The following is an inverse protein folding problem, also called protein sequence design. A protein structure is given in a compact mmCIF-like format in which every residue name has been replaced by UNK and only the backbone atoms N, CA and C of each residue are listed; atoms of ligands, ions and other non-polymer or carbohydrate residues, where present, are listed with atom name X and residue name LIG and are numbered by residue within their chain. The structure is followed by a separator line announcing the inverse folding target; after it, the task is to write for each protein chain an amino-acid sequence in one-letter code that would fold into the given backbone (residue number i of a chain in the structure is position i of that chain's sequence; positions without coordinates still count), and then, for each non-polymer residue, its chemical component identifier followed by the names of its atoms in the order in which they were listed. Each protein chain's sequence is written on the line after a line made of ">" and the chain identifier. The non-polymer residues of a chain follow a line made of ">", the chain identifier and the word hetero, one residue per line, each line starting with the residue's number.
data_IF_199572472674
#
_entry.id   IF_199572472674
#
_cell.length_a   1.000
_cell.length_b   1.000
_cell.length_c   1.000
_cell.angle_alpha   90.00
_cell.angle_beta   90.00
_cell.angle_gamma   90.00
#
_symmetry.space_group_name_H-M   'P 1'
#
loop_
_entity.id
_entity.type
_entity.pdbx_description
1 polymer ?
#
# COMPACT_ATOMS: atom_id res chain seq x y z
N UNK A 1 76.69 -40.64 16.56
CA UNK A 1 76.04 -39.98 16.61
C UNK A 1 74.59 -39.71 15.62
N UNK A 2 73.54 -40.59 16.35
CA UNK A 2 72.41 -40.61 15.42
C UNK A 2 71.13 -39.40 15.92
N UNK A 3 70.82 -38.58 15.35
CA UNK A 3 69.65 -37.81 15.21
C UNK A 3 68.59 -38.09 15.14
N UNK A 4 67.52 -38.37 16.05
CA UNK A 4 65.97 -38.98 15.95
C UNK A 4 65.48 -37.62 15.65
N UNK A 5 65.30 -37.27 14.06
CA UNK A 5 63.90 -36.50 14.38
C UNK A 5 62.27 -37.33 14.09
N UNK A 6 61.74 -36.64 15.24
CA UNK A 6 60.66 -36.95 15.60
C UNK A 6 59.41 -35.77 14.89
N UNK A 7 58.74 -36.26 13.92
CA UNK A 7 58.10 -35.75 13.03
C UNK A 7 56.60 -35.54 14.07
N UNK A 8 55.83 -34.76 14.61
CA UNK A 8 54.80 -33.86 14.75
C UNK A 8 53.79 -33.90 14.14
N UNK A 9 52.97 -35.16 13.39
CA UNK A 9 51.70 -34.85 12.87
C UNK A 9 50.93 -34.09 14.00
N UNK A 10 50.47 -33.56 13.01
CA UNK A 10 49.44 -32.11 13.69
C UNK A 10 48.41 -32.71 13.20
N UNK A 11 47.08 -33.38 14.00
CA UNK A 11 45.75 -33.67 13.48
C UNK A 11 45.00 -32.03 13.45
N UNK A 12 44.90 -32.10 12.42
CA UNK A 12 43.87 -30.71 12.18
C UNK A 12 42.32 -31.94 12.61
N UNK A 13 42.17 -31.55 13.57
CA UNK A 13 40.34 -32.03 13.20
C UNK A 13 39.78 -31.09 13.01
N UNK A 14 39.28 -31.05 11.90
CA UNK A 14 37.86 -30.56 11.25
C UNK A 14 36.59 -31.35 12.10
N UNK A 15 36.40 -30.20 12.76
CA UNK A 15 35.10 -30.36 13.77
C UNK A 15 34.16 -30.01 12.43
N UNK A 16 33.43 -30.77 11.92
CA UNK A 16 32.39 -30.93 11.11
C UNK A 16 31.13 -30.37 12.08
N UNK A 17 30.45 -29.53 11.75
CA UNK A 17 29.55 -28.14 12.50
C UNK A 17 28.76 -29.37 11.81
N UNK A 18 28.02 -30.04 12.43
CA UNK A 18 26.38 -30.55 12.14
C UNK A 18 25.63 -29.46 11.89
N UNK A 19 25.83 -29.01 10.49
CA UNK A 19 24.83 -28.43 9.19
C UNK A 19 23.67 -28.80 9.87
N UNK A 20 22.88 -28.26 10.07
CA UNK A 20 21.12 -28.26 11.11
C UNK A 20 20.04 -28.62 9.91
N UNK A 21 19.58 -29.85 9.77
CA UNK A 21 19.30 -30.01 8.60
C UNK A 21 17.65 -28.67 8.19
N UNK A 22 17.79 -29.01 6.30
CA UNK A 22 16.90 -27.90 5.77
C UNK A 22 15.58 -27.49 6.47
N UNK A 23 14.90 -28.67 7.57
CA UNK A 23 13.56 -28.57 8.43
C UNK A 23 14.05 -27.71 9.41
N UNK A 24 15.13 -27.66 10.24
CA UNK A 24 15.86 -26.92 11.56
C UNK A 24 15.88 -25.88 11.00
N UNK A 25 16.48 -25.42 9.86
CA UNK A 25 16.68 -24.48 8.97
C UNK A 25 15.64 -23.46 9.19
N UNK A 26 14.52 -24.50 8.61
CA UNK A 26 12.73 -23.69 8.11
C UNK A 26 12.27 -23.09 9.51
N UNK A 27 12.46 -24.24 10.16
CA UNK A 27 11.82 -23.49 11.67
C UNK A 27 12.74 -22.74 12.31
N UNK A 28 13.54 -22.42 12.52
CA UNK A 28 14.64 -21.29 12.62
C UNK A 28 14.05 -19.89 12.25
N UNK A 29 14.11 -20.33 10.94
CA UNK A 29 13.63 -18.86 10.08
C UNK A 29 12.05 -18.76 10.20
N UNK A 30 10.90 -19.29 10.56
CA UNK A 30 9.47 -18.47 10.55
C UNK A 30 9.60 -18.26 12.20
N UNK A 31 10.84 -18.68 13.19
CA UNK A 31 10.74 -18.10 14.41
C UNK A 31 11.17 -16.69 14.18
N UNK A 32 12.18 -16.43 13.67
CA UNK A 32 12.99 -15.31 13.42
C UNK A 32 12.02 -14.38 12.94
N UNK A 33 11.31 -14.62 11.78
CA UNK A 33 10.54 -13.91 10.97
C UNK A 33 8.48 -13.64 12.14
N UNK A 34 8.78 -14.44 13.38
CA UNK A 34 7.39 -14.41 14.34
C UNK A 34 7.80 -13.12 14.95
N UNK A 35 9.52 -12.52 15.37
CA UNK A 35 10.07 -11.60 16.26
C UNK A 35 10.59 -10.57 15.62
N UNK A 36 10.55 -10.63 14.03
CA UNK A 36 10.35 -9.53 12.96
C UNK A 36 11.88 -9.56 12.82
N UNK A 37 12.58 -10.33 12.93
CA UNK A 37 14.23 -10.12 12.40
C UNK A 37 14.36 -10.40 10.83
N UNK A 38 13.75 -9.82 10.18
CA UNK A 38 13.35 -10.14 8.73
C UNK A 38 14.39 -10.19 8.04
N UNK A 39 15.97 -9.82 8.28
CA UNK A 39 16.97 -10.13 7.98
C UNK A 39 17.61 -11.55 8.18
N UNK A 40 17.72 -11.83 8.98
CA UNK A 40 17.53 -13.52 9.77
C UNK A 40 16.89 -14.60 9.44
N UNK A 41 15.65 -14.14 9.25
CA UNK A 41 14.42 -14.97 8.51
C UNK A 41 15.16 -15.20 7.08
N UNK A 42 15.21 -14.06 6.59
CA UNK A 42 15.97 -14.88 4.59
C UNK A 42 16.93 -15.10 4.75
N UNK A 43 18.06 -14.67 5.69
CA UNK A 43 19.27 -15.92 5.41
C UNK A 43 18.94 -17.40 5.99
N UNK A 44 17.99 -17.55 6.89
CA UNK A 44 17.97 -18.98 7.42
C UNK A 44 16.77 -19.22 6.62
N UNK A 45 15.53 -18.78 5.86
CA UNK A 45 14.92 -19.60 4.40
C UNK A 45 15.69 -19.68 3.51
N UNK A 46 16.83 -18.81 3.24
CA UNK A 46 17.69 -19.20 2.04
C UNK A 46 18.50 -20.24 2.43
N UNK A 47 19.48 -20.44 3.74
CA UNK A 47 20.26 -21.70 4.11
C UNK A 47 19.17 -22.99 3.63
N UNK A 48 17.98 -22.58 4.00
CA UNK A 48 16.40 -23.89 4.48
C UNK A 48 16.29 -24.57 2.86
N UNK A 49 16.15 -23.70 1.99
CA UNK A 49 15.88 -24.00 0.32
C UNK A 49 16.94 -24.45 -0.23
N UNK A 50 18.60 -24.42 0.21
CA UNK A 50 19.86 -24.63 -0.11
C UNK A 50 19.81 -26.11 0.46
N UNK A 51 19.14 -26.76 1.17
CA UNK A 51 19.13 -28.17 1.64
C UNK A 51 18.91 -28.43 0.74
N UNK A 52 19.29 -30.38 0.28
CA UNK A 52 18.88 -31.24 -0.48
C UNK A 52 17.56 -32.19 0.18
N UNK A 53 17.42 -31.80 1.30
CA UNK A 53 16.80 -32.71 2.29
C UNK A 53 15.20 -32.07 2.74
N UNK A 54 15.02 -31.28 2.06
CA UNK A 54 13.94 -30.31 2.38
C UNK A 54 12.56 -30.79 1.85
N UNK A 55 11.62 -31.15 1.99
CA UNK A 55 10.47 -32.03 0.96
C UNK A 55 9.97 -30.85 0.15
N UNK A 56 8.62 -31.16 -0.77
CA UNK A 56 8.39 -29.60 -1.65
C UNK A 56 7.73 -28.90 -0.66
N UNK A 57 6.82 -29.21 0.26
CA UNK A 57 5.95 -28.77 1.02
C UNK A 57 6.57 -28.10 2.06
N UNK A 58 7.58 -27.95 2.28
CA UNK A 58 8.72 -27.72 3.40
C UNK A 58 8.93 -26.28 2.32
N UNK A 59 9.73 -26.47 0.83
CA UNK A 59 10.35 -25.74 0.13
C UNK A 59 9.16 -24.72 -0.25
N UNK A 60 7.68 -25.13 -0.51
CA UNK A 60 6.76 -24.49 -0.55
C UNK A 60 6.69 -23.27 0.82
N UNK A 61 6.84 -23.27 1.77
CA UNK A 61 6.52 -23.07 3.00
C UNK A 61 7.80 -22.24 3.02
N UNK A 62 9.32 -22.27 2.80
CA UNK A 62 10.32 -21.08 2.82
C UNK A 62 9.91 -20.57 1.62
N UNK A 63 9.85 -20.92 0.95
CA UNK A 63 9.53 -20.01 -0.50
C UNK A 63 8.55 -18.86 0.19
N UNK A 64 7.30 -19.38 0.64
CA UNK A 64 6.10 -18.31 0.39
C UNK A 64 6.49 -17.54 1.37
N UNK A 65 7.28 -18.41 3.07
CA UNK A 65 7.48 -17.37 3.99
C UNK A 65 9.37 -16.21 3.65
N UNK A 66 9.74 -16.58 2.63
CA UNK A 66 11.31 -15.99 1.94
C UNK A 66 10.50 -15.04 1.46
N UNK A 67 9.42 -14.63 0.29
CA UNK A 67 8.84 -14.29 -0.28
C UNK A 67 7.99 -12.40 0.34
N UNK A 68 7.84 -13.43 1.59
CA UNK A 68 7.00 -12.13 2.01
C UNK A 68 7.81 -11.31 3.10
N UNK A 69 9.04 -11.47 3.54
CA UNK A 69 9.80 -11.01 4.36
C UNK A 69 10.38 -10.16 2.93
N UNK A 70 10.73 -10.55 1.97
CA UNK A 70 10.89 -9.57 0.76
C UNK A 70 10.26 -8.37 0.57
N UNK A 71 8.94 -8.73 0.43
CA UNK A 71 7.69 -8.09 0.28
C UNK A 71 8.04 -6.94 1.73
N UNK A 72 7.89 -7.34 2.86
CA UNK A 72 8.08 -6.44 4.15
C UNK A 72 9.01 -5.46 4.15
N UNK A 73 10.36 -6.08 3.60
CA UNK A 73 11.83 -5.58 3.46
C UNK A 73 11.27 -4.46 2.37
N UNK A 74 11.16 -4.44 0.89
CA UNK A 74 10.88 -3.33 0.24
C UNK A 74 9.77 -2.61 0.97
N UNK A 75 8.85 -2.72 1.45
CA UNK A 75 8.54 -1.70 2.30
C UNK A 75 9.10 -0.60 3.17
N UNK A 76 9.28 -1.10 3.74
CA UNK A 76 10.71 -0.35 4.87
C UNK A 76 11.84 0.68 3.86
N UNK A 77 12.33 0.16 2.63
CA UNK A 77 13.32 0.63 1.91
C UNK A 77 12.45 1.53 1.38
N UNK A 78 10.88 1.35 0.54
CA UNK A 78 10.34 2.63 0.28
C UNK A 78 9.95 3.65 1.11
N UNK A 79 9.85 3.41 2.67
CA UNK A 79 9.83 4.40 3.47
C UNK A 79 10.78 5.04 4.05
N UNK A 80 12.01 4.78 3.54
CA UNK A 80 13.20 5.38 3.56
C UNK A 80 13.30 6.33 2.40
N UNK A 81 12.65 5.94 0.96
CA UNK A 81 13.19 6.21 -0.67
C UNK A 81 14.24 5.80 -0.72
N UNK A 82 14.41 4.41 -0.78
CA UNK A 82 15.51 3.41 -1.52
C UNK A 82 14.82 2.45 -2.52
N UNK A 83 14.63 3.81 -3.65
CA UNK A 83 13.12 2.69 -4.60
C UNK A 83 13.80 1.75 -5.07
N UNK A 84 15.42 2.02 -5.74
CA UNK A 84 16.31 0.34 -6.22
C UNK A 84 16.35 -0.31 -5.28
N UNK A 85 16.71 -0.25 -4.09
CA UNK A 85 16.33 -1.44 -3.12
C UNK A 85 15.17 -2.23 -2.43
N UNK A 86 13.97 -0.94 -3.26
CA UNK A 86 12.76 -1.54 -2.52
C UNK A 86 12.22 -2.43 -3.92
N UNK A 87 12.58 -2.28 -5.05
CA UNK A 87 12.28 -2.88 -6.28
C UNK A 87 13.19 -4.31 -6.18
N UNK A 88 14.69 -4.30 -5.84
CA UNK A 88 15.20 -5.66 -5.90
C UNK A 88 14.32 -6.56 -5.37
N UNK A 89 14.05 -6.34 -3.89
CA UNK A 89 13.53 -7.11 -2.95
C UNK A 89 12.02 -7.30 -3.27
N UNK A 90 11.07 -6.39 -4.09
CA UNK A 90 10.21 -7.23 -4.83
C UNK A 90 10.36 -8.25 -6.03
N UNK A 91 10.97 -7.96 -6.57
CA UNK A 91 11.88 -8.69 -7.79
C UNK A 91 12.05 -10.51 -7.13
N UNK A 92 12.64 -10.62 -6.14
CA UNK A 92 13.06 -11.56 -5.06
C UNK A 92 11.92 -12.34 -4.20
N UNK A 93 10.81 -11.30 -3.91
CA UNK A 93 9.44 -11.18 -3.51
C UNK A 93 8.60 -12.96 -4.60
N UNK A 94 8.29 -11.78 -6.15
CA UNK A 94 7.85 -12.66 -7.23
C UNK A 94 8.63 -13.75 -7.36
N UNK A 95 9.84 -13.68 -7.56
CA UNK A 95 10.38 -15.14 -7.91
C UNK A 95 10.25 -15.89 -6.90
N UNK A 96 9.97 -16.33 -5.41
CA UNK A 96 9.99 -16.31 -4.30
C UNK A 96 8.16 -17.23 -4.64
N UNK A 97 7.73 -16.55 -5.04
CA UNK A 97 6.36 -16.50 -5.17
C UNK A 97 5.71 -17.34 -6.34
N UNK A 98 6.36 -17.33 -7.15
CA UNK A 98 6.13 -17.53 -8.56
C UNK A 98 6.87 -19.03 -8.35
N UNK A 99 7.59 -19.61 -8.00
CA UNK A 99 8.62 -21.10 -7.64
C UNK A 99 7.45 -21.26 -6.31
N UNK A 100 6.92 -20.80 -5.73
CA UNK A 100 6.55 -21.67 -4.72
C UNK A 100 4.99 -21.91 -5.37
N UNK A 101 4.46 -21.44 -6.21
CA UNK A 101 3.20 -21.59 -7.52
C UNK A 101 3.43 -22.69 -8.22
N UNK A 102 4.65 -23.15 -8.42
CA UNK A 102 4.87 -24.53 -9.04
C UNK A 102 4.80 -25.47 -8.09
N UNK A 103 4.81 -25.35 -6.50
CA UNK A 103 4.79 -26.26 -5.96
C UNK A 103 3.30 -26.71 -5.73
N UNK A 104 2.56 -25.62 -5.59
CA UNK A 104 0.87 -25.48 -5.45
C UNK A 104 0.36 -24.69 -5.95
N UNK A 105 -0.42 -24.99 -6.94
CA UNK A 105 -1.24 -24.29 -8.57
C UNK A 105 -2.54 -23.67 -7.89
N UNK A 106 -2.55 -24.00 -6.24
CA UNK A 106 -4.43 -24.04 -5.97
C UNK A 106 -4.35 -23.18 -4.43
N UNK A 107 -3.45 -22.35 -4.56
CA UNK A 107 -2.86 -21.02 -3.44
C UNK A 107 -3.77 -19.55 -3.58
N UNK A 108 -4.80 -19.67 -3.43
CA UNK A 108 -5.70 -17.84 -3.90
C UNK A 108 -4.47 -17.51 -2.75
N UNK A 109 -4.30 -17.48 -1.98
CA UNK A 109 -3.50 -16.64 -0.44
C UNK A 109 -2.03 -16.23 -1.44
N UNK A 110 -1.51 -17.29 -1.86
CA UNK A 110 -0.11 -17.00 -2.66
C UNK A 110 -0.09 -16.56 -4.40
N UNK A 111 -1.28 -16.61 -4.75
CA UNK A 111 -1.76 -15.61 -5.86
C UNK A 111 -1.74 -14.01 -5.38
N UNK A 112 -2.81 -13.73 -4.40
CA UNK A 112 -2.82 -12.73 -3.64
C UNK A 112 -1.28 -11.86 -2.91
N UNK A 113 -0.65 -12.86 -2.54
CA UNK A 113 1.08 -11.96 -2.41
C UNK A 113 1.38 -11.97 -3.59
N UNK A 114 1.76 -12.65 -4.59
CA UNK A 114 2.48 -12.24 -5.67
C UNK A 114 2.16 -11.62 -6.15
N UNK A 115 0.44 -10.89 -6.39
CA UNK A 115 -0.07 -9.90 -6.75
C UNK A 115 0.32 -8.93 -6.81
N UNK A 116 0.07 -8.70 -5.11
CA UNK A 116 0.91 -7.63 -4.41
C UNK A 116 2.16 -6.78 -4.48
N UNK A 117 2.82 -8.22 -4.77
CA UNK A 117 4.67 -7.47 -5.25
C UNK A 117 4.62 -7.08 -6.42
N UNK A 118 3.59 -7.67 -7.81
CA UNK A 118 3.90 -7.26 -8.72
C UNK A 118 2.79 -5.83 -8.77
N UNK A 119 1.80 -5.59 -8.19
CA UNK A 119 1.26 -4.08 -8.13
C UNK A 119 2.21 -3.02 -7.06
N UNK A 120 2.44 -3.56 -6.27
CA UNK A 120 4.26 -2.89 -5.41
C UNK A 120 5.22 -2.46 -6.49
N UNK A 121 5.49 -3.33 -7.65
CA UNK A 121 6.63 -2.95 -8.59
C UNK A 121 6.18 -2.16 -9.81
N UNK A 122 4.70 -1.81 -10.15
CA UNK A 122 4.11 -0.90 -10.95
C UNK A 122 3.74 -1.99 -12.02
N UNK A 123 3.50 -3.28 -11.90
CA UNK A 123 3.36 -4.17 -12.99
C UNK A 123 1.71 -4.80 -12.54
N UNK A 124 1.06 -3.80 -13.30
CA UNK A 124 -0.53 -3.78 -12.77
C UNK A 124 -1.23 -5.22 -13.41
N UNK A 125 -1.17 -5.52 -14.84
CA UNK A 125 -1.54 -6.27 -15.46
C UNK A 125 -1.18 -7.82 -15.46
N UNK A 126 -0.15 -7.87 -14.52
CA UNK A 126 0.39 -9.20 -14.02
C UNK A 126 0.13 -9.11 -12.58
N UNK A 127 -0.27 -7.91 -11.68
CA UNK A 127 -1.03 -8.06 -11.21
C UNK A 127 -2.13 -8.41 -10.90
N UNK A 128 -3.31 -7.89 -11.59
CA UNK A 128 -4.52 -8.47 -11.79
C UNK A 128 -5.06 -9.56 -12.15
N UNK A 129 -4.20 -9.91 -12.93
CA UNK A 129 -4.13 -11.58 -13.45
C UNK A 129 -4.31 -12.83 -12.38
N UNK A 130 -3.08 -11.92 -11.44
CA UNK A 130 -2.79 -13.10 -9.90
C UNK A 130 -4.28 -12.83 -9.49
N UNK A 131 -4.86 -11.35 -8.62
CA UNK A 131 -5.86 -11.26 -8.73
C UNK A 131 -7.05 -11.97 -8.87
N UNK A 132 -7.23 -12.18 -10.19
CA UNK A 132 -8.22 -12.90 -10.92
C UNK A 132 -7.99 -14.63 -10.70
N UNK A 133 -6.86 -14.77 -10.92
CA UNK A 133 -6.72 -15.89 -10.00
C UNK A 133 -7.39 -16.75 -8.85
N UNK A 134 -6.43 -15.66 -7.93
CA UNK A 134 -7.02 -16.40 -6.56
C UNK A 134 -8.69 -15.88 -6.38
N UNK A 135 -9.19 -14.71 -7.00
CA UNK A 135 -10.87 -14.67 -7.24
C UNK A 135 -11.66 -15.91 -7.60
N UNK A 136 -10.73 -16.64 -8.81
CA UNK A 136 -11.53 -18.14 -9.00
C UNK A 136 -11.62 -19.05 -7.91
N UNK A 137 -10.66 -18.72 -7.16
CA UNK A 137 -10.12 -20.21 -5.59
C UNK A 137 -11.13 -19.79 -5.00
N UNK A 138 -11.10 -18.62 -4.40
CA UNK A 138 -11.67 -18.11 -3.62
C UNK A 138 -12.54 -16.47 -3.61
N UNK A 139 -13.57 -16.04 -3.48
CA UNK A 139 -14.50 -14.87 -3.95
C UNK A 139 -13.69 -14.08 -2.15
N UNK A 140 -13.37 -13.21 -2.27
CA UNK A 140 -13.10 -12.02 -0.97
C UNK A 140 -13.27 -10.68 -1.39
N UNK A 141 -13.53 -9.58 -0.76
CA UNK A 141 -13.99 -8.31 -0.96
C UNK A 141 -12.91 -7.91 -1.05
N UNK A 142 -11.56 -8.21 -0.33
CA UNK A 142 -10.23 -8.08 -0.14
C UNK A 142 -9.29 -8.03 -1.15
N UNK A 143 -9.72 -9.15 -1.83
CA UNK A 143 -8.71 -9.47 -3.05
C UNK A 143 -9.74 -8.34 -4.57
N UNK A 144 -10.99 -8.32 -4.14
CA UNK A 144 -11.66 -7.29 -5.27
C UNK A 144 -10.84 -5.76 -4.84
N UNK A 145 -10.95 -5.89 -3.69
CA UNK A 145 -10.19 -4.22 -3.79
C UNK A 145 -8.91 -4.09 -4.14
N UNK A 146 -8.09 -4.71 -3.76
CA UNK A 146 -6.84 -4.87 -4.38
C UNK A 146 -6.58 -4.83 -5.71
N UNK A 147 -7.16 -5.75 -6.36
CA UNK A 147 -7.27 -5.91 -8.01
C UNK A 147 -8.02 -4.68 -8.20
N UNK A 148 -8.79 -3.78 -7.95
CA UNK A 148 -9.97 -2.37 -8.20
C UNK A 148 -8.21 -1.73 -8.20
N UNK A 149 -7.76 -1.62 -6.83
CA UNK A 149 -7.02 -0.20 -6.85
C UNK A 149 -5.42 -0.47 -7.98
N UNK A 150 -5.18 -1.65 -8.56
CA UNK A 150 -4.53 -1.72 -9.76
C UNK A 150 -4.98 -1.80 -10.60
N UNK A 151 -6.02 -1.92 -10.75
CA UNK A 151 -6.88 -1.36 -12.23
C UNK A 151 -7.29 0.00 -12.63
N UNK A 152 -7.07 1.12 -10.99
CA UNK A 152 -7.21 2.30 -11.13
C UNK A 152 -6.06 3.10 -11.37
N UNK A 153 -4.56 2.27 -10.44
CA UNK A 153 -3.47 2.70 -11.20
C UNK A 153 -3.45 2.47 -13.02
N UNK A 154 -3.83 1.63 -13.17
CA UNK A 154 -3.54 1.57 -14.49
C UNK A 154 -4.60 2.45 -15.37
N UNK A 155 -5.34 3.12 -15.20
CA UNK A 155 -6.00 3.79 -15.64
C UNK A 155 -7.68 3.34 -15.78
N UNK A 156 -7.84 1.92 -15.80
CA UNK A 156 -9.06 1.41 -16.06
C UNK A 156 -10.36 1.81 -15.06
N UNK A 157 -10.93 2.89 -14.70
CA UNK A 157 -11.49 3.47 -13.47
C UNK A 157 -12.73 2.67 -13.48
N UNK A 158 -13.22 2.32 -14.65
CA UNK A 158 -14.76 1.49 -14.82
C UNK A 158 -14.80 0.29 -14.53
N UNK A 159 -14.04 -0.52 -14.70
CA UNK A 159 -13.62 -1.77 -14.22
C UNK A 159 -12.98 -1.51 -12.25
N UNK A 160 -12.50 -0.76 -12.01
CA UNK A 160 -11.91 -0.36 -10.80
C UNK A 160 -13.56 -0.07 -10.04
N UNK A 161 -14.23 0.68 -10.51
CA UNK A 161 -15.47 0.95 -9.47
C UNK A 161 -16.45 -0.60 -9.87
N UNK A 162 -16.72 -1.32 -10.55
CA UNK A 162 -17.55 -2.61 -10.73
C UNK A 162 -17.18 -3.70 -9.92
N UNK A 163 -15.50 -3.47 -9.50
CA UNK A 163 -15.26 -4.46 -9.14
C UNK A 163 -15.45 -4.03 -6.97
N UNK A 164 -14.82 -3.04 -6.79
CA UNK A 164 -15.35 -2.41 -5.60
C UNK A 164 -17.32 -2.47 -4.92
N UNK A 165 -18.03 -2.06 -6.39
CA UNK A 165 -19.08 -2.62 -6.08
C UNK A 165 -19.31 -4.01 -5.85
N UNK A 166 -18.87 -5.18 -6.22
CA UNK A 166 -19.13 -6.38 -6.42
C UNK A 166 -18.38 -6.63 -4.87
N UNK A 167 -17.62 -6.23 -4.08
CA UNK A 167 -17.12 -6.30 -2.80
C UNK A 167 -17.36 -5.78 -1.85
N UNK A 168 -18.56 -4.51 -2.13
CA UNK A 168 -19.58 -4.15 -1.52
C UNK A 168 -20.54 -4.73 -1.57
N UNK A 169 -21.10 -5.22 -2.47
CA UNK A 169 -22.21 -6.61 -2.45
C UNK A 169 -22.24 -7.67 -1.25
N UNK A 170 -20.60 -7.88 -1.83
CA UNK A 170 -19.94 -9.21 -1.04
C UNK A 170 -20.14 -8.91 0.89
N UNK A 171 -19.47 -7.66 1.32
CA UNK A 171 -19.62 -7.63 2.45
C UNK A 171 -21.00 -7.31 3.11
N UNK A 172 -21.82 -6.02 2.49
CA UNK A 172 -23.18 -6.49 3.08
C UNK A 172 -24.16 -8.02 2.94
N UNK A 173 -23.41 -9.11 2.39
CA UNK A 173 -23.81 -10.39 2.91
C UNK A 173 -23.61 -11.01 4.05
N UNK A 174 -22.22 -10.68 4.94
CA UNK A 174 -21.59 -11.56 5.51
C UNK A 174 -21.75 -10.34 6.92
N UNK A 175 -22.40 -10.00 7.77
CA UNK A 175 -22.38 -8.43 8.23
C UNK A 175 -20.83 -8.72 9.69
N UNK A 176 -19.80 -10.15 9.77
CA UNK A 176 -19.50 -10.17 10.90
C UNK A 176 -18.43 -9.07 10.85
N UNK A 177 -17.67 -8.25 9.99
CA UNK A 177 -16.47 -7.05 10.23
C UNK A 177 -16.91 -6.02 9.05
N UNK A 178 -18.14 -5.93 8.84
CA UNK A 178 -18.86 -5.96 7.02
C UNK A 178 -18.63 -4.09 7.25
N UNK A 179 -18.63 -3.55 8.50
CA UNK A 179 -18.40 -1.63 8.43
C UNK A 179 -16.47 -1.42 8.29
N UNK A 180 -16.08 -2.25 8.79
CA UNK A 180 -14.60 -1.85 8.70
C UNK A 180 -14.14 -1.53 7.63
N UNK A 181 -14.34 -3.04 6.53
CA UNK A 181 -14.26 -3.47 5.36
C UNK A 181 -14.92 -2.60 4.32
N UNK A 182 -16.24 -2.32 4.64
CA UNK A 182 -17.10 -1.20 3.67
C UNK A 182 -16.71 0.29 3.55
N UNK A 183 -16.02 0.71 4.88
CA UNK A 183 -15.34 2.33 5.26
C UNK A 183 -14.29 2.34 4.14
N UNK A 184 -13.36 1.26 4.17
CA UNK A 184 -12.48 1.09 3.00
C UNK A 184 -12.35 1.13 1.81
N UNK A 185 -13.13 0.54 1.39
CA UNK A 185 -13.92 0.05 0.26
C UNK A 185 -15.14 1.25 -0.33
N UNK A 186 -15.69 1.74 0.41
CA UNK A 186 -16.13 3.33 0.01
C UNK A 186 -15.15 4.43 -0.52
N UNK A 187 -14.41 4.29 0.49
CA UNK A 187 -13.34 5.33 0.31
C UNK A 187 -12.20 5.11 -1.29
N UNK A 188 -11.81 3.86 -1.59
CA UNK A 188 -11.02 3.37 -2.45
C UNK A 188 -12.19 3.63 -4.05
N UNK A 189 -13.61 3.36 -3.57
CA UNK A 189 -14.26 3.45 -4.80
C UNK A 189 -14.98 5.41 -5.31
N UNK A 190 -14.34 5.95 -3.91
CA UNK A 190 -14.89 7.11 -4.13
C UNK A 190 -13.31 7.57 -5.01
N UNK A 191 -12.37 7.05 -4.70
CA UNK A 191 -11.14 7.51 -5.54
C UNK A 191 -11.11 7.45 -6.75
N UNK A 192 -11.39 6.14 -7.10
CA UNK A 192 -11.90 5.19 -8.40
C UNK A 192 -12.91 6.66 -9.39
N UNK A 193 -13.50 6.78 -8.82
CA UNK A 193 -15.00 7.94 -8.95
C UNK A 193 -14.42 9.39 -9.43
N UNK A 194 -13.44 9.97 -8.55
CA UNK A 194 -13.14 11.15 -7.87
C UNK A 194 -12.21 11.17 -9.74
N UNK A 195 -10.93 10.41 -9.60
CA UNK A 195 -9.95 10.11 -10.62
C UNK A 195 -11.08 10.26 -12.19
N UNK A 196 -11.88 9.36 -12.36
CA UNK A 196 -13.09 9.13 -13.47
C UNK A 196 -13.75 10.72 -13.25
N UNK A 197 -14.06 11.57 -12.82
CA UNK A 197 -14.30 12.41 -12.86
C UNK A 197 -15.97 12.40 -12.67
N UNK A 198 -16.39 11.19 -12.31
CA UNK A 198 -17.80 11.23 -11.26
C UNK A 198 -17.97 12.04 -10.26
N UNK A 199 -17.80 12.92 -10.04
CA UNK A 199 -17.63 13.86 -8.69
C UNK A 199 -18.67 13.67 -7.81
N UNK A 200 -20.30 13.74 -8.64
CA UNK A 200 -20.97 13.43 -7.47
C UNK A 200 -21.17 12.07 -6.90
N UNK A 201 -20.84 11.15 -7.58
CA UNK A 201 -21.01 9.58 -6.97
C UNK A 201 -19.42 9.55 -6.15
N UNK A 202 -18.51 10.21 -6.91
CA UNK A 202 -17.35 9.77 -5.47
C UNK A 202 -17.60 10.59 -3.95
N UNK A 203 -18.28 11.84 -4.13
CA UNK A 203 -19.07 12.73 -3.05
C UNK A 203 -19.80 11.45 -2.19
N UNK A 204 -21.10 11.13 -2.50
CA UNK A 204 -21.93 9.98 -2.43
C UNK A 204 -20.80 8.81 -1.67
N UNK A 205 -20.04 8.38 -1.90
CA UNK A 205 -18.85 7.32 -1.34
C UNK A 205 -18.05 7.66 -0.53
N UNK A 206 -17.35 8.76 -0.28
CA UNK A 206 -16.89 9.75 1.09
C UNK A 206 -17.75 9.86 2.21
N UNK A 207 -19.10 10.67 1.85
CA UNK A 207 -19.94 10.42 2.95
C UNK A 207 -20.67 9.20 3.55
N UNK A 208 -20.65 8.01 2.97
CA UNK A 208 -20.47 6.74 3.39
C UNK A 208 -19.28 6.09 4.35
N UNK A 209 -18.07 6.41 3.61
CA UNK A 209 -16.96 6.32 4.41
C UNK A 209 -16.83 7.54 5.34
N UNK A 210 -17.62 8.64 5.67
CA UNK A 210 -17.47 9.04 6.75
C UNK A 210 -18.57 9.49 8.09
N UNK A 211 -20.23 8.96 7.36
CA UNK A 211 -21.00 8.51 8.04
C UNK A 211 -20.37 6.97 9.11
N UNK A 212 -20.48 5.85 8.13
CA UNK A 212 -19.81 4.86 8.26
C UNK A 212 -18.85 5.26 10.11
N UNK A 213 -17.69 5.83 9.71
CA UNK A 213 -16.67 6.30 10.33
C UNK A 213 -15.65 5.16 10.90
N UNK A 214 -14.63 4.93 11.28
CA UNK A 214 -13.69 3.63 11.96
C UNK A 214 -13.20 3.66 13.13
N UNK A 215 -14.19 3.44 14.21
CA UNK A 215 -13.87 3.74 15.90
C UNK A 215 -12.71 2.99 15.89
N UNK A 216 -12.13 1.44 14.73
CA UNK A 216 -10.96 0.75 15.50
C UNK A 216 -9.50 1.11 15.27
N UNK A 217 -9.41 1.66 14.64
CA UNK A 217 -8.14 2.19 13.81
C UNK A 217 -7.27 3.26 14.56
N UNK A 218 -7.60 3.16 15.48
CA UNK A 218 -6.06 4.15 16.63
C UNK A 218 -5.92 5.22 15.97
N UNK A 219 -7.00 5.70 15.54
CA UNK A 219 -6.78 6.99 14.45
C UNK A 219 -8.05 7.56 13.93
N UNK A 220 -8.95 7.62 14.24
CA UNK A 220 -9.20 8.48 13.85
C UNK A 220 -9.22 10.23 13.91
N UNK A 221 -7.98 10.60 14.67
CA UNK A 221 -7.72 11.86 14.15
C UNK A 221 -6.25 11.60 12.92
N UNK A 222 -6.14 10.71 12.00
CA UNK A 222 -5.77 10.92 10.43
C UNK A 222 -6.65 10.92 9.81
N UNK A 223 -7.68 9.61 9.43
CA UNK A 223 -8.46 9.06 8.68
C UNK A 223 -9.45 10.27 8.35
N UNK A 224 -10.35 10.30 9.78
CA UNK A 224 -11.66 11.45 9.44
C UNK A 224 -10.68 13.07 8.63
N UNK A 225 -10.11 13.69 9.13
CA UNK A 225 -10.01 14.81 8.16
C UNK A 225 -9.39 14.94 6.80
N UNK A 226 -8.98 13.61 6.10
CA UNK A 226 -8.70 13.18 5.37
C UNK A 226 -9.76 13.01 4.31
N UNK A 227 -10.61 12.22 4.51
CA UNK A 227 -12.35 11.74 3.89
C UNK A 227 -12.90 13.13 4.45
N UNK A 228 -13.03 14.07 4.91
CA UNK A 228 -13.43 15.24 5.18
C UNK A 228 -13.36 16.26 3.60
N UNK A 229 -11.78 16.07 3.72
CA UNK A 229 -11.17 16.83 3.05
C UNK A 229 -11.68 16.09 1.22
N UNK A 230 -11.99 14.89 1.19
CA UNK A 230 -12.09 14.44 0.06
C UNK A 230 -13.51 14.48 -0.42
N UNK A 231 -14.30 14.62 0.75
CA UNK A 231 -15.87 14.75 0.77
C UNK A 231 -16.06 15.90 0.13
N UNK A 232 -15.53 17.21 0.78
CA UNK A 232 -15.33 18.54 0.11
C UNK A 232 -14.96 18.86 -1.10
N UNK A 233 -14.07 18.40 -1.47
CA UNK A 233 -13.21 18.49 -2.78
C UNK A 233 -14.01 17.85 -3.95
N UNK A 234 -14.83 16.48 -3.72
CA UNK A 234 -15.79 16.40 -4.39
C UNK A 234 -17.20 16.99 -4.71
N UNK A 235 -17.50 17.09 -3.62
CA UNK A 235 -18.69 18.42 -3.31
C UNK A 235 -18.43 19.25 -4.34
N UNK A 236 -17.08 20.44 -4.01
CA UNK A 236 -16.79 21.82 -4.84
C UNK A 236 -16.76 21.36 -6.27
N UNK A 237 -15.69 20.47 -6.48
CA UNK A 237 -16.33 19.76 -8.22
C UNK A 237 -16.98 19.24 -8.29
N UNK A 238 -18.11 18.33 -7.99
CA UNK A 238 -19.52 18.36 -8.24
C UNK A 238 -20.26 19.82 -8.46
N UNK A 239 -20.02 20.95 -8.48
CA UNK A 239 -20.88 22.56 -8.00
C UNK A 239 -21.88 22.23 -6.70
N UNK A 240 -21.60 21.26 -5.71
CA UNK A 240 -22.64 21.38 -4.65
C UNK A 240 -21.52 22.45 -3.41
N UNK A 241 -22.91 22.60 -2.24
CA UNK A 241 -22.84 23.35 -1.58
C UNK A 241 -22.99 23.12 -0.46
N UNK A 242 -21.77 22.34 0.54
CA UNK A 242 -21.40 21.60 1.44
C UNK A 242 -21.10 22.42 2.81
N UNK A 243 -20.87 23.93 2.94
CA UNK A 243 -20.38 24.61 3.97
C UNK A 243 -21.20 24.17 5.29
N UNK A 244 -22.61 23.77 5.39
CA UNK A 244 -22.84 23.32 6.78
C UNK A 244 -22.12 21.63 7.08
N UNK A 245 -22.14 20.69 5.90
CA UNK A 245 -21.79 19.81 6.53
C UNK A 245 -19.99 19.42 7.00
N UNK A 246 -19.52 20.32 6.33
CA UNK A 246 -17.91 20.43 6.46
C UNK A 246 -17.58 20.82 7.84
N UNK A 247 -18.72 22.03 8.13
CA UNK A 247 -18.69 22.74 9.22
C UNK A 247 -18.96 21.48 10.88
N UNK A 248 -19.74 20.18 10.34
CA UNK A 248 -20.11 19.39 11.27
C UNK A 248 -19.32 18.40 11.27
N UNK A 249 -18.53 18.29 9.92
CA UNK A 249 -17.47 17.36 9.95
C UNK A 249 -16.25 18.01 10.97
N UNK A 250 -15.99 19.57 10.66
CA UNK A 250 -14.86 19.78 11.74
C UNK A 250 -15.03 19.79 12.90
N UNK A 251 -16.37 19.63 13.52
CA UNK A 251 -16.59 19.87 14.78
C UNK A 251 -16.24 18.21 15.69
N UNK A 252 -15.83 17.20 14.94
CA UNK A 252 -15.40 15.79 15.24
C UNK A 252 -13.66 16.02 15.13
N UNK A 253 -13.00 16.87 14.52
CA UNK A 253 -11.46 16.93 14.18
C UNK A 253 -10.94 18.15 14.70
N UNK A 254 -9.42 17.76 15.23
CA UNK A 254 -8.85 18.55 15.95
C UNK A 254 -8.18 19.50 14.57
N UNK A 255 -9.16 20.50 14.16
CA UNK A 255 -8.70 21.26 13.30
C UNK A 255 -7.28 22.32 13.19
N UNK A 256 -6.64 22.20 14.34
CA UNK A 256 -5.27 22.76 15.23
C UNK A 256 -4.00 21.89 14.50
N UNK A 257 -4.13 20.53 14.08
CA UNK A 257 -2.95 19.95 13.86
C UNK A 257 -3.39 19.20 12.54
N UNK A 258 -2.22 18.99 12.15
CA UNK A 258 -2.37 18.12 10.47
C UNK A 258 -2.92 16.69 10.52
N UNK A 259 -4.22 16.39 9.88
CA UNK A 259 -4.33 16.81 8.85
C UNK A 259 -5.82 17.71 9.11
N UNK A 260 -6.04 17.84 10.49
CA UNK A 260 -7.22 18.75 10.54
C UNK A 260 -7.10 20.10 9.99
N UNK A 261 -6.37 20.52 10.00
CA UNK A 261 -5.63 21.99 9.61
C UNK A 261 -6.46 22.16 8.33
N UNK A 262 -6.17 20.78 7.16
CA UNK A 262 -6.78 21.65 5.70
C UNK A 262 -8.37 21.63 5.54
N UNK A 263 -9.03 21.11 6.72
CA UNK A 263 -10.39 21.65 6.83
C UNK A 263 -10.63 22.83 7.15
N UNK A 264 -9.74 23.10 8.24
CA UNK A 264 -9.80 25.09 8.80
C UNK A 264 -9.35 25.53 7.48
N UNK A 265 -8.62 25.13 6.86
CA UNK A 265 -8.40 26.09 5.28
C UNK A 265 -9.57 25.86 4.36
N UNK A 266 -10.08 25.13 4.34
CA UNK A 266 -11.38 24.59 3.24
C UNK A 266 -12.92 25.39 4.14
N UNK A 267 -12.70 25.71 5.26
CA UNK A 267 -13.38 26.87 6.10
C UNK A 267 -13.22 28.08 5.98
N UNK A 268 -12.32 28.35 5.32
CA UNK A 268 -11.31 30.00 5.49
C UNK A 268 -11.22 29.89 6.67
N UNK A 269 -10.92 29.35 8.17
CA UNK A 269 -9.80 30.02 9.06
C UNK A 269 -8.57 29.87 9.18
N UNK A 270 -8.24 29.30 8.08
CA UNK A 270 -6.56 29.14 7.60
C UNK A 270 -6.12 29.82 6.26
N UNK A 271 -5.10 30.09 6.20
CA UNK A 271 -4.50 30.42 4.80
C UNK A 271 -3.52 29.28 4.32
N UNK A 272 -3.40 29.14 3.27
CA UNK A 272 -2.59 28.20 2.97
C UNK A 272 -0.85 28.12 3.00
N UNK A 273 -0.29 29.32 2.74
CA UNK A 273 0.92 29.92 3.34
C UNK A 273 0.89 29.65 4.93
N UNK A 274 0.21 29.17 5.56
CA UNK A 274 0.46 29.25 7.18
C UNK A 274 0.47 27.64 7.18
N UNK A 275 -0.37 26.79 6.12
CA UNK A 275 -0.30 25.41 6.40
C UNK A 275 1.32 24.65 5.63
N UNK A 276 1.70 25.78 4.89
CA UNK A 276 2.82 24.98 4.60
C UNK A 276 4.05 24.73 5.22
N UNK A 277 4.71 24.04 6.30
CA UNK A 277 5.68 23.31 6.74
C UNK A 277 7.22 24.02 6.78
N UNK A 278 7.49 25.00 7.33
CA UNK A 278 8.43 25.59 7.41
C UNK A 278 9.56 24.11 6.87
N UNK A 279 10.51 23.90 6.11
CA UNK A 279 11.23 22.75 5.17
C UNK A 279 11.15 21.86 6.09
N UNK A 280 10.42 20.82 5.98
CA UNK A 280 10.36 19.34 6.89
C UNK A 280 11.19 18.37 5.60
N UNK A 281 11.95 18.25 6.13
CA UNK A 281 12.91 16.84 5.65
C UNK A 281 12.67 15.89 6.14
N UNK A 282 12.44 14.78 5.49
CA UNK A 282 11.71 13.73 5.39
C UNK A 282 10.04 13.45 5.13
N UNK A 283 10.32 11.97 5.52
CA UNK A 283 9.15 11.36 4.70
C UNK A 283 7.67 11.68 5.47
N UNK A 284 7.11 11.98 6.66
CA UNK A 284 6.18 13.09 6.96
C UNK A 284 6.26 13.95 6.49
N UNK A 285 7.44 14.72 5.97
CA UNK A 285 7.33 16.30 5.35
C UNK A 285 6.81 16.36 4.26
N UNK A 286 7.32 15.61 3.71
CA UNK A 286 6.61 14.69 1.95
C UNK A 286 5.47 14.83 1.93
N UNK A 287 5.40 13.72 2.65
CA UNK A 287 3.91 13.17 2.58
C UNK A 287 2.77 14.27 3.17
N UNK A 288 3.01 15.26 3.96
CA UNK A 288 1.86 16.27 4.32
C UNK A 288 2.11 17.54 2.86
N UNK A 289 3.41 18.07 2.36
CA UNK A 289 3.63 18.55 1.51
C UNK A 289 2.59 18.01 0.03
N UNK A 290 2.62 16.69 -0.21
CA UNK A 290 1.85 15.73 -1.39
C UNK A 290 0.66 16.13 -0.48
N UNK A 291 -0.33 15.85 0.30
CA UNK A 291 -1.39 16.32 0.62
C UNK A 291 -2.30 17.48 0.25
N UNK A 292 -1.12 18.31 0.70
CA UNK A 292 -1.25 20.03 0.60
C UNK A 292 -1.27 20.67 -0.73
N UNK A 293 -0.41 20.50 -1.57
CA UNK A 293 -0.40 20.45 -2.80
C UNK A 293 -1.71 19.93 -3.90
N UNK A 294 -2.08 18.75 -3.59
CA UNK A 294 -3.12 18.07 -4.13
C UNK A 294 -4.60 18.76 -3.74
N UNK A 295 -4.64 19.11 -2.55
CA UNK A 295 -6.04 18.99 -2.08
C UNK A 295 -6.45 20.76 -2.36
N UNK A 296 -5.41 21.58 -2.09
CA UNK A 296 -5.28 23.05 -3.02
C UNK A 296 -5.34 23.08 -3.94
N UNK A 297 -4.75 22.32 -5.07
CA UNK A 297 -4.87 22.57 -6.34
C UNK A 297 -6.55 21.88 -6.70
N UNK A 298 -7.02 20.85 -6.24
CA UNK A 298 -8.42 20.90 -6.33
C UNK A 298 -9.32 22.17 -6.11
N UNK A 299 -9.16 22.53 -4.70
CA UNK A 299 -9.69 23.93 -4.38
C UNK A 299 -9.82 24.73 -5.38
N UNK A 300 -8.65 24.96 -6.17
CA UNK A 300 -8.18 26.25 -7.36
C UNK A 300 -9.70 25.89 -8.38
N UNK A 301 -9.07 24.64 -8.83
CA UNK A 301 -9.81 23.71 -9.83
C UNK A 301 -11.65 24.10 -9.79
N UNK A 302 -12.25 23.72 -8.87
CA UNK A 302 -13.35 24.03 -8.35
C UNK A 302 -13.68 25.82 -8.43
N UNK A 303 -12.65 26.60 -8.28
CA UNK A 303 -12.78 28.13 -8.34
C UNK A 303 -12.74 29.29 -9.77
N UNK A 304 -12.55 28.09 -10.78
CA UNK A 304 -11.49 27.92 -12.31
C UNK A 304 -9.93 28.59 -11.89
N UNK A 305 -9.41 28.37 -10.80
CA UNK A 305 -7.56 28.85 -11.17
C UNK A 305 -7.10 27.67 -11.16
N UNK A 306 -7.42 27.17 -13.02
CA UNK A 306 -6.40 26.64 -13.81
C UNK A 306 -4.86 26.86 -13.74
N UNK A 307 -4.36 28.10 -13.91
CA UNK A 307 -3.20 28.24 -13.71
C UNK A 307 -2.21 27.99 -12.46
N UNK A 308 -3.09 28.25 -11.51
CA UNK A 308 -2.51 28.31 -9.75
C UNK A 308 -2.61 26.13 -9.83
N UNK A 309 -3.84 25.75 -10.04
CA UNK A 309 -4.19 24.31 -9.86
C UNK A 309 -2.97 23.33 -10.77
N UNK A 310 -2.55 23.76 -11.36
CA UNK A 310 -1.63 23.22 -12.35
C UNK A 310 -0.40 23.57 -12.01
N UNK A 311 0.15 24.29 -11.14
CA UNK A 311 1.85 24.67 -10.64
C UNK A 311 1.47 23.44 -8.92
N UNK A 312 0.55 23.58 -8.56
CA UNK A 312 0.37 22.84 -7.20
C UNK A 312 0.23 21.22 -7.83
N UNK A 313 -0.81 20.91 -8.36
CA UNK A 313 -0.48 19.76 -9.01
C UNK A 313 1.09 19.12 -9.62
N UNK A 314 1.38 19.95 -10.49
CA UNK A 314 2.83 19.76 -10.90
C UNK A 314 3.96 19.54 -9.55
N UNK A 315 3.19 19.92 -8.52
CA UNK A 315 4.02 20.04 -7.31
C UNK A 315 3.70 18.42 -6.64
N UNK A 316 2.90 18.14 -6.48
CA UNK A 316 2.13 17.12 -5.80
C UNK A 316 2.78 15.28 -6.89
N UNK A 317 2.67 16.17 -8.39
CA UNK A 317 3.24 14.73 -9.25
C UNK A 317 4.99 15.00 -8.33
N UNK A 318 5.62 16.18 -8.13
CA UNK A 318 7.06 15.98 -7.87
C UNK A 318 7.35 15.28 -5.79
N UNK A 319 6.91 15.57 -5.47
CA UNK A 319 6.75 15.45 -3.66
C UNK A 319 5.44 13.92 -3.23
N UNK A 320 4.90 13.94 -4.10
CA UNK A 320 3.68 11.99 -3.51
C UNK A 320 4.64 11.15 -4.41
N UNK A 321 4.38 10.01 -3.01
CA UNK A 321 5.08 8.92 -3.95
C UNK A 321 3.89 8.48 -4.62
N UNK A 322 4.35 7.55 -5.77
CA UNK A 322 3.86 7.34 -7.32
C UNK A 322 2.44 6.14 -6.72
N UNK A 323 3.05 5.75 -5.56
CA UNK A 323 1.59 4.75 -5.11
C UNK A 323 0.42 4.92 -4.26
N UNK A 324 0.32 6.44 -3.95
CA UNK A 324 -1.14 7.57 -3.55
C UNK A 324 -1.74 7.61 -4.37
N UNK A 325 -2.93 7.39 -4.48
CA UNK A 325 -4.00 8.55 -5.03
C UNK A 325 -4.21 9.86 -5.15
N UNK A 326 -3.20 10.34 -4.58
CA UNK A 326 -2.92 11.90 -4.81
C UNK A 326 -1.63 12.15 -6.44
N UNK A 327 -0.92 11.76 -6.23
CA UNK A 327 -0.15 11.22 -7.33
C UNK A 327 -0.69 11.25 -8.47
N UNK A 328 -1.70 10.22 -8.68
CA UNK A 328 -2.37 9.59 -9.72
C UNK A 328 -3.41 10.84 -10.34
N UNK A 329 -4.49 10.91 -9.71
CA UNK A 329 -4.86 12.41 -9.16
C UNK A 329 -4.37 13.53 -10.18
N UNK A 330 -3.28 13.59 -9.52
CA UNK A 330 -2.76 15.01 -10.00
C UNK A 330 -2.23 14.49 -11.28
N UNK A 331 -1.60 13.70 -11.90
CA UNK A 331 -0.77 13.24 -13.32
C UNK A 331 -2.31 13.23 -13.91
N UNK A 332 -4.02 12.99 -13.68
CA UNK A 332 -4.60 12.75 -14.68
C UNK A 332 -5.62 13.97 -14.88
N UNK A 333 -5.67 14.71 -13.46
CA UNK A 333 -5.80 16.20 -13.34
C UNK A 333 -4.69 17.63 -14.65
N UNK A 334 -3.79 17.26 -14.20
CA UNK A 334 -2.54 18.13 -15.34
C UNK A 334 -2.95 17.68 -16.60
N UNK A 335 -3.40 16.48 -16.80
CA UNK A 335 -3.79 15.99 -18.54
C UNK A 335 -5.06 16.33 -18.83
N UNK A 336 -6.17 16.75 -18.29
CA UNK A 336 -7.46 17.40 -18.31
C UNK A 336 -7.13 19.07 -18.66
N UNK A 337 -6.46 19.78 -18.28
CA UNK A 337 -5.55 21.14 -18.53
C UNK A 337 -4.69 21.16 -19.48
N UNK A 338 -4.12 20.10 -20.14
CA UNK A 338 -3.17 20.01 -21.52
C UNK A 338 -2.01 20.23 -20.75
N UNK A 339 -1.76 19.82 -19.68
CA UNK A 339 -0.18 19.74 -19.08
C UNK A 339 0.69 18.60 -19.17
#
# INVERSE_FOLDING_TARGET
>A
MFKVLLAAASLVLFAATAQAGGLDDLKAANAAAQQGNIDESIRLFTQALGSSDLAPADQFAARNGRGSEYTSKSLIADAFERLDQARGFRDNAIADFTAALVIKTDDAALYVARGQAYDLNGQYDPAIADFDAALKLAKSPVTLAQRASSELAKGDYDRAVAGLTEALDLVAKDPKDARIEAVDIYSERGYAEFVAARYAAAAADFDKAVTLGSPKRGGDVLWLPYQAAWLHIARARAGQNDAEELARNAGKIDVKQWPGTLVAYFLGHAKLDELTPPSSHGSMGHARECGLSFFAAEQMLAKNDNAEAAKRLTRARAVCNIHTVYYLAAGVELKRLGK
#
